data_IF_892667298141
#
_entry.id   IF_892667298141
#
_cell.length_a   1.000
_cell.length_b   1.000
_cell.length_c   1.000
_cell.angle_alpha   90.00
_cell.angle_beta   90.00
_cell.angle_gamma   90.00
#
_symmetry.space_group_name_H-M   'P 1'
#
loop_
_entity.id
_entity.type
_entity.pdbx_description
1 polymer ?
#
# COMPACT_ATOMS: atom_id res chain seq x y z
N UNK A 1 -21.25 42.60 -63.50
CA UNK A 1 -21.89 41.17 -63.24
C UNK A 1 -22.01 41.24 -61.66
N UNK A 2 -23.30 40.85 -61.43
CA UNK A 2 -24.07 41.19 -60.12
C UNK A 2 -23.39 39.29 -59.68
N UNK A 3 -22.64 39.00 -58.38
CA UNK A 3 -22.66 37.68 -57.93
C UNK A 3 -24.44 37.70 -57.60
N UNK A 4 -23.96 36.08 -58.14
CA UNK A 4 -25.51 35.27 -57.10
C UNK A 4 -25.32 35.46 -55.78
N UNK A 5 -26.11 35.75 -54.98
CA UNK A 5 -25.78 35.64 -53.73
C UNK A 5 -25.51 34.18 -52.77
N UNK A 6 -24.64 34.73 -52.09
CA UNK A 6 -24.17 32.78 -51.58
C UNK A 6 -24.90 32.19 -50.86
N UNK A 7 -25.10 31.13 -50.72
CA UNK A 7 -26.36 29.87 -50.60
C UNK A 7 -25.66 30.20 -48.87
N UNK A 8 -26.66 30.59 -47.98
CA UNK A 8 -26.15 30.20 -46.60
C UNK A 8 -27.00 28.77 -46.14
N UNK A 9 -26.54 28.43 -44.75
CA UNK A 9 -26.44 27.20 -44.07
C UNK A 9 -26.57 27.35 -42.19
N UNK A 10 -27.27 27.62 -41.84
CA UNK A 10 -28.02 27.62 -40.46
C UNK A 10 -27.83 26.74 -39.43
N UNK A 11 -27.14 26.43 -38.36
CA UNK A 11 -27.83 25.75 -37.35
C UNK A 11 -28.36 26.31 -36.12
N UNK A 12 -29.33 26.11 -35.62
CA UNK A 12 -30.33 26.16 -34.50
C UNK A 12 -30.16 25.26 -33.20
N UNK A 13 -29.72 26.06 -32.37
CA UNK A 13 -29.63 25.74 -30.94
C UNK A 13 -30.16 25.94 -29.75
N UNK A 14 -30.17 25.46 -28.42
CA UNK A 14 -30.24 26.18 -27.20
C UNK A 14 -31.72 24.98 -26.84
N UNK A 15 -31.98 25.26 -25.62
CA UNK A 15 -32.42 25.46 -24.92
C UNK A 15 -34.34 24.01 -25.73
N UNK A 16 -34.71 22.93 -25.21
CA UNK A 16 -35.85 22.67 -25.35
C UNK A 16 -37.16 23.80 -24.88
N UNK A 17 -37.97 24.12 -26.25
CA UNK A 17 -39.45 24.95 -25.97
C UNK A 17 -39.14 26.21 -26.42
N UNK A 18 -38.07 26.80 -26.90
CA UNK A 18 -36.83 28.10 -27.11
C UNK A 18 -37.97 28.20 -27.97
N UNK A 19 -38.19 27.59 -29.08
CA UNK A 19 -38.90 27.61 -30.21
C UNK A 19 -37.93 27.57 -31.50
N UNK A 20 -36.70 27.19 -31.30
CA UNK A 20 -36.01 26.63 -32.76
C UNK A 20 -36.70 26.21 -33.58
N UNK A 21 -37.74 25.38 -33.68
CA UNK A 21 -38.51 24.36 -35.13
C UNK A 21 -39.54 25.47 -35.94
N UNK A 22 -40.47 26.61 -34.38
CA UNK A 22 -41.00 27.51 -35.12
C UNK A 22 -40.22 28.71 -35.38
N UNK A 23 -39.04 28.83 -35.50
CA UNK A 23 -38.31 29.89 -35.65
C UNK A 23 -37.75 29.47 -36.77
N UNK A 24 -37.24 28.23 -37.25
CA UNK A 24 -36.91 27.59 -38.51
C UNK A 24 -37.88 27.59 -39.78
N UNK A 25 -39.41 27.78 -39.01
CA UNK A 25 -40.46 27.58 -39.66
C UNK A 25 -40.65 29.18 -40.58
N UNK A 26 -40.61 30.25 -39.54
CA UNK A 26 -40.13 31.74 -40.35
C UNK A 26 -38.95 32.00 -41.09
N UNK A 27 -37.81 31.46 -40.63
CA UNK A 27 -36.98 31.75 -41.76
C UNK A 27 -36.93 31.37 -43.00
N UNK A 28 -38.06 30.11 -43.45
CA UNK A 28 -37.89 29.65 -44.30
C UNK A 28 -38.82 29.61 -45.36
N UNK A 29 -39.92 31.01 -44.50
CA UNK A 29 -40.84 31.26 -45.11
C UNK A 29 -42.13 30.13 -45.34
N UNK A 30 -41.99 28.91 -44.28
CA UNK A 30 -42.82 27.38 -44.80
C UNK A 30 -42.78 26.93 -43.65
N UNK A 31 -44.11 26.07 -43.51
CA UNK A 31 -44.16 25.42 -42.33
C UNK A 31 -43.69 23.81 -42.22
N UNK A 32 -42.43 23.52 -42.07
CA UNK A 32 -41.85 22.63 -42.41
C UNK A 32 -41.08 21.34 -41.44
N UNK A 33 -40.70 22.15 -40.38
CA UNK A 33 -40.68 21.39 -38.78
C UNK A 33 -41.75 21.33 -38.15
N UNK A 34 -42.04 20.43 -37.76
CA UNK A 34 -43.79 19.98 -36.79
C UNK A 34 -42.91 20.67 -35.76
N UNK A 35 -43.62 21.95 -35.42
CA UNK A 35 -43.09 22.48 -34.00
C UNK A 35 -44.34 22.29 -33.00
N UNK A 36 -44.85 21.05 -32.61
CA UNK A 36 -45.52 21.02 -31.15
C UNK A 36 -45.15 21.27 -29.65
N UNK A 37 -46.07 21.50 -28.68
CA UNK A 37 -46.08 21.64 -27.40
C UNK A 37 -45.92 20.70 -26.85
N UNK A 38 -44.44 20.06 -27.24
CA UNK A 38 -44.89 18.67 -26.51
C UNK A 38 -43.53 19.23 -25.04
N UNK A 39 -43.93 18.21 -23.85
CA UNK A 39 -43.42 18.21 -22.51
C UNK A 39 -42.65 16.80 -22.76
N UNK A 40 -42.17 16.24 -24.22
CA UNK A 40 -41.28 14.90 -24.08
C UNK A 40 -39.81 15.53 -24.40
N UNK A 41 -39.13 15.05 -23.71
CA UNK A 41 -37.54 15.28 -23.78
C UNK A 41 -36.65 14.07 -24.54
N UNK A 42 -36.39 14.64 -25.33
CA UNK A 42 -35.07 13.82 -25.71
C UNK A 42 -35.03 12.83 -26.73
N UNK A 43 -36.03 12.54 -27.87
CA UNK A 43 -35.55 12.19 -29.18
C UNK A 43 -35.92 13.16 -30.48
N UNK A 44 -35.07 13.98 -30.53
CA UNK A 44 -35.47 14.82 -32.10
C UNK A 44 -34.34 14.63 -33.06
N UNK A 45 -34.44 13.34 -33.96
CA UNK A 45 -34.07 13.55 -35.18
C UNK A 45 -33.69 14.96 -35.61
N UNK A 46 -32.35 15.23 -36.06
CA UNK A 46 -31.84 16.67 -36.70
C UNK A 46 -32.78 16.57 -37.93
N UNK A 47 -33.68 17.52 -38.18
CA UNK A 47 -34.23 17.82 -39.72
C UNK A 47 -33.45 19.15 -39.54
N UNK A 48 -32.93 18.87 -41.39
CA UNK A 48 -32.71 20.37 -41.99
C UNK A 48 -33.83 20.05 -43.28
N UNK A 49 -34.20 21.93 -43.71
CA UNK A 49 -34.99 22.37 -44.60
C UNK A 49 -34.37 23.51 -45.45
N UNK A 50 -34.81 23.41 -47.04
CA UNK A 50 -33.50 24.04 -47.35
C UNK A 50 -35.54 24.99 -48.35
N UNK A 51 -35.50 26.25 -48.54
CA UNK A 51 -36.32 27.59 -48.83
C UNK A 51 -35.25 28.49 -50.33
N UNK A 52 -35.72 29.18 -50.78
CA UNK A 52 -35.38 30.14 -51.60
C UNK A 52 -35.97 31.67 -50.78
N UNK A 53 -35.91 31.98 -50.00
CA UNK A 53 -36.38 33.67 -49.21
C UNK A 53 -35.33 34.63 -50.04
N UNK A 54 -36.36 35.51 -49.53
CA UNK A 54 -35.21 36.90 -50.66
C UNK A 54 -34.23 36.82 -51.80
N UNK A 55 -34.16 36.00 -52.68
CA UNK A 55 -33.35 35.13 -53.52
C UNK A 55 -32.42 35.17 -52.95
N UNK A 56 -31.96 34.34 -52.08
CA UNK A 56 -31.24 33.66 -51.45
C UNK A 56 -31.63 32.19 -51.52
N UNK A 57 -30.67 31.25 -51.34
CA UNK A 57 -30.98 29.39 -50.98
C UNK A 57 -30.30 29.46 -49.40
N UNK A 58 -31.46 29.30 -48.70
CA UNK A 58 -31.42 29.19 -46.84
C UNK A 58 -31.76 27.56 -46.56
N UNK A 59 -30.48 27.18 -46.25
CA UNK A 59 -30.97 25.63 -45.09
C UNK A 59 -30.62 25.71 -43.88
N UNK A 60 -31.92 25.76 -43.83
CA UNK A 60 -31.65 25.39 -41.83
C UNK A 60 -31.94 24.01 -41.03
N UNK A 61 -31.58 24.34 -40.34
CA UNK A 61 -31.37 22.36 -39.67
C UNK A 61 -31.65 23.10 -38.03
N UNK A 62 -32.42 22.07 -37.76
CA UNK A 62 -32.93 22.08 -36.57
C UNK A 62 -32.03 20.94 -35.41
N UNK A 63 -31.21 21.77 -34.79
CA UNK A 63 -30.72 21.01 -33.61
C UNK A 63 -31.50 20.40 -32.82
N UNK A 64 -30.55 19.30 -31.90
CA UNK A 64 -31.17 19.23 -30.56
C UNK A 64 -31.29 19.85 -29.40
N UNK A 65 -32.30 19.86 -28.30
CA UNK A 65 -32.39 20.94 -27.29
C UNK A 65 -31.70 20.22 -26.31
N UNK A 66 -30.84 21.13 -25.89
CA UNK A 66 -29.90 20.93 -25.11
C UNK A 66 -29.95 20.84 -23.64
N UNK A 67 -31.13 21.33 -23.16
CA UNK A 67 -31.25 21.99 -21.29
C UNK A 67 -32.58 20.96 -20.75
N UNK A 68 -33.33 20.13 -21.31
CA UNK A 68 -34.08 19.12 -20.38
C UNK A 68 -33.10 17.65 -20.22
N UNK A 69 -32.24 17.96 -20.73
CA UNK A 69 -30.66 16.73 -20.91
C UNK A 69 -29.96 17.19 -19.59
N UNK A 70 -30.53 16.46 -18.37
CA UNK A 70 -29.37 16.04 -16.95
C UNK A 70 -28.74 15.69 -17.81
N UNK A 71 -27.84 17.01 -17.17
CA UNK A 71 -26.03 16.56 -18.19
C UNK A 71 -25.09 16.13 -16.85
N UNK A 72 -25.73 15.26 -15.88
CA UNK A 72 -25.12 14.68 -14.71
C UNK A 72 -25.48 12.70 -15.64
N UNK A 73 -26.44 12.94 -16.77
CA UNK A 73 -26.85 11.46 -17.22
C UNK A 73 -25.31 11.06 -18.12
N UNK A 74 -24.87 10.52 -18.63
CA UNK A 74 -23.70 9.58 -19.37
C UNK A 74 -24.82 9.62 -21.14
N UNK A 75 -25.46 8.58 -20.73
CA UNK A 75 -26.44 8.50 -21.80
C UNK A 75 -26.99 9.51 -21.90
N UNK A 76 -27.92 11.10 -21.67
CA UNK A 76 -28.55 11.90 -22.12
C UNK A 76 -27.54 12.81 -22.82
N UNK A 77 -26.27 12.46 -22.31
CA UNK A 77 -25.20 13.57 -22.55
C UNK A 77 -24.43 12.65 -24.06
N UNK A 78 -24.31 11.50 -24.58
CA UNK A 78 -23.67 11.00 -25.17
C UNK A 78 -25.07 11.15 -26.70
N UNK A 79 -26.49 10.91 -26.42
CA UNK A 79 -27.62 11.09 -27.42
C UNK A 79 -27.21 12.61 -27.80
N UNK A 80 -27.25 13.74 -27.16
CA UNK A 80 -26.99 15.14 -27.19
C UNK A 80 -25.57 15.75 -28.43
N UNK A 81 -24.86 14.42 -28.10
CA UNK A 81 -23.23 14.59 -28.64
C UNK A 81 -23.24 13.93 -29.90
N UNK A 82 -23.97 13.18 -29.95
CA UNK A 82 -23.92 12.43 -31.29
C UNK A 82 -24.59 13.09 -32.00
N UNK A 83 -26.30 13.50 -31.28
CA UNK A 83 -26.48 14.32 -32.45
C UNK A 83 -26.03 15.65 -33.26
N UNK A 84 -25.26 16.57 -32.16
CA UNK A 84 -24.40 17.33 -32.29
C UNK A 84 -23.65 17.34 -33.63
N UNK A 85 -22.69 15.83 -33.29
CA UNK A 85 -21.53 15.74 -33.89
C UNK A 85 -22.45 15.09 -35.48
N UNK A 86 -23.55 14.57 -35.37
CA UNK A 86 -24.28 14.27 -37.23
C UNK A 86 -24.65 15.18 -37.27
N UNK A 87 -24.98 16.87 -36.85
CA UNK A 87 -25.21 17.50 -37.46
C UNK A 87 -24.20 18.33 -38.03
N UNK A 88 -23.07 18.51 -37.50
CA UNK A 88 -21.77 18.94 -37.61
C UNK A 88 -21.69 17.92 -39.52
N UNK A 89 -21.63 16.98 -39.66
CA UNK A 89 -21.05 16.02 -40.56
C UNK A 89 -22.05 15.64 -41.58
N UNK A 90 -23.21 15.92 -41.84
CA UNK A 90 -23.77 16.48 -42.69
C UNK A 90 -23.84 17.28 -42.92
N UNK A 91 -23.16 18.20 -42.68
CA UNK A 91 -22.98 19.64 -43.82
C UNK A 91 -21.31 19.99 -43.52
N UNK A 92 -20.87 18.94 -44.58
CA UNK A 92 -19.29 18.90 -45.08
C UNK A 92 -18.99 20.65 -44.93
N UNK A 93 -19.65 21.47 -46.10
CA UNK A 93 -19.27 23.12 -46.61
C UNK A 93 -19.05 23.44 -45.19
N UNK A 94 -19.94 23.44 -43.94
CA UNK A 94 -19.77 24.24 -42.32
C UNK A 94 -21.49 25.20 -42.78
N UNK A 95 -21.19 25.53 -41.45
CA UNK A 95 -22.50 26.58 -40.98
C UNK A 95 -21.69 28.03 -40.99
N UNK A 96 -22.42 28.92 -41.44
CA UNK A 96 -22.46 30.48 -42.22
C UNK A 96 -22.88 30.85 -40.52
N UNK A 97 -23.78 30.66 -39.71
CA UNK A 97 -23.77 30.40 -38.62
C UNK A 97 -24.72 29.92 -37.56
N UNK A 98 -24.42 30.01 -36.20
CA UNK A 98 -25.22 29.21 -35.55
C UNK A 98 -26.59 30.28 -34.62
N UNK A 99 -27.56 29.91 -35.05
CA UNK A 99 -28.28 30.69 -34.09
C UNK A 99 -28.67 30.24 -32.59
N UNK A 100 -28.08 30.93 -31.78
CA UNK A 100 -28.49 30.48 -30.43
C UNK A 100 -29.82 30.80 -29.63
N UNK A 101 -30.76 29.98 -29.85
CA UNK A 101 -32.03 30.77 -29.69
C UNK A 101 -32.42 30.72 -28.43
N UNK A 102 -33.00 31.69 -27.88
CA UNK A 102 -33.61 31.86 -26.39
C UNK A 102 -34.84 32.36 -26.26
N UNK A 103 -35.89 32.16 -25.00
CA UNK A 103 -36.91 32.79 -25.49
C UNK A 103 -37.36 34.64 -24.43
N UNK A 104 -38.04 34.86 -25.09
CA UNK A 104 -38.37 36.56 -24.59
C UNK A 104 -39.57 36.63 -23.22
N UNK A 105 -39.36 36.94 -22.24
CA UNK A 105 -40.36 37.35 -21.15
C UNK A 105 -40.26 35.81 -20.60
N UNK A 106 -38.73 34.81 -19.84
CA UNK A 106 -38.73 34.50 -18.99
C UNK A 106 -37.61 35.11 -17.99
N UNK A 107 -37.23 34.47 -17.06
CA UNK A 107 -35.45 35.06 -16.30
C UNK A 107 -34.48 34.02 -17.17
N UNK A 108 -33.44 35.02 -17.34
CA UNK A 108 -32.27 34.10 -17.68
C UNK A 108 -31.49 32.97 -16.34
N UNK A 109 -31.73 32.17 -16.60
CA UNK A 109 -31.42 31.05 -15.45
C UNK A 109 -29.52 30.20 -15.41
N UNK A 110 -29.91 29.67 -14.58
CA UNK A 110 -28.52 28.94 -14.00
C UNK A 110 -28.49 28.18 -15.32
N UNK A 111 -29.66 27.42 -15.36
CA UNK A 111 -29.96 25.89 -16.40
C UNK A 111 -29.15 26.98 -17.95
N UNK A 112 -29.56 27.99 -18.66
CA UNK A 112 -29.50 28.88 -20.02
C UNK A 112 -28.23 28.91 -19.64
N UNK A 113 -27.48 29.09 -18.72
CA UNK A 113 -25.77 29.19 -18.53
C UNK A 113 -24.98 27.81 -18.43
N UNK A 114 -25.75 26.89 -17.58
CA UNK A 114 -25.28 25.76 -17.68
C UNK A 114 -25.19 25.11 -19.31
N UNK A 115 -26.16 25.64 -19.77
CA UNK A 115 -26.53 24.71 -21.55
C UNK A 115 -25.52 25.50 -21.71
N UNK A 116 -25.28 26.50 -22.44
CA UNK A 116 -24.11 27.64 -23.27
C UNK A 116 -22.63 27.25 -22.33
N UNK A 117 -22.38 26.69 -21.51
CA UNK A 117 -21.32 26.34 -20.99
C UNK A 117 -21.16 25.10 -21.87
N UNK A 118 -22.02 24.12 -21.19
CA UNK A 118 -21.89 22.71 -22.17
C UNK A 118 -21.33 23.06 -23.98
N UNK A 119 -23.11 23.93 -24.66
CA UNK A 119 -22.21 24.06 -26.08
C UNK A 119 -20.95 24.50 -26.41
N UNK A 120 -20.64 25.52 -25.44
CA UNK A 120 -19.27 25.74 -25.86
C UNK A 120 -18.26 24.50 -25.25
N UNK A 121 -18.14 23.63 -24.72
CA UNK A 121 -17.35 22.53 -24.52
C UNK A 121 -17.58 21.64 -25.87
N UNK A 122 -18.48 21.93 -26.17
CA UNK A 122 -19.74 20.66 -27.66
C UNK A 122 -18.20 21.46 -28.89
N UNK A 123 -18.87 22.63 -29.28
CA UNK A 123 -18.42 23.37 -30.09
C UNK A 123 -16.88 24.30 -30.59
N UNK A 124 -16.55 24.18 -29.00
CA UNK A 124 -15.30 25.62 -28.55
C UNK A 124 -15.34 26.62 -28.32
N UNK A 125 -15.00 27.14 -27.27
CA UNK A 125 -14.72 28.09 -26.35
C UNK A 125 -15.09 29.46 -27.32
N UNK A 126 -14.39 29.89 -28.40
CA UNK A 126 -14.87 30.80 -29.14
C UNK A 126 -16.01 30.52 -30.00
N UNK A 127 -16.72 29.62 -30.18
CA UNK A 127 -17.79 29.26 -31.31
C UNK A 127 -18.90 30.59 -31.12
N UNK A 128 -19.13 30.80 -30.02
CA UNK A 128 -20.33 31.62 -29.71
C UNK A 128 -19.84 33.21 -30.23
N UNK A 129 -18.45 33.42 -29.77
CA UNK A 129 -18.14 35.04 -30.15
C UNK A 129 -17.88 34.67 -31.98
N UNK A 130 -17.37 33.77 -32.56
CA UNK A 130 -16.97 33.53 -33.91
C UNK A 130 -18.35 33.24 -35.20
N UNK A 131 -19.17 32.31 -34.38
CA UNK A 131 -20.52 32.04 -34.84
C UNK A 131 -21.61 31.92 -34.96
N UNK A 132 -21.79 32.76 -33.52
CA UNK A 132 -23.28 32.91 -33.02
C UNK A 132 -24.21 34.04 -33.28
N UNK A 133 -25.36 33.94 -33.44
CA UNK A 133 -26.03 35.05 -33.12
C UNK A 133 -27.26 34.51 -32.59
N UNK A 134 -27.41 35.63 -31.49
CA UNK A 134 -28.20 35.51 -30.31
C UNK A 134 -29.80 35.98 -30.89
N UNK A 135 -30.91 34.84 -30.79
CA UNK A 135 -32.15 34.92 -31.18
C UNK A 135 -33.42 34.79 -30.16
N UNK A 136 -33.59 35.77 -30.46
CA UNK A 136 -34.85 36.41 -28.80
C UNK A 136 -36.03 35.55 -29.47
N UNK A 137 -36.42 34.41 -29.18
CA UNK A 137 -38.32 34.52 -29.46
C UNK A 137 -39.16 34.72 -28.66
N UNK A 138 -41.17 34.98 -29.49
CA UNK A 138 -41.40 35.50 -28.86
C UNK A 138 -41.61 36.80 -28.44
N UNK A 139 -41.19 37.56 -29.92
CA UNK A 139 -41.54 38.73 -30.17
C UNK A 139 -42.41 39.36 -29.70
N UNK A 140 -43.47 38.58 -30.15
CA UNK A 140 -45.29 39.08 -29.80
C UNK A 140 -45.18 39.86 -28.06
N UNK A 141 -45.08 38.72 -27.01
CA UNK A 141 -44.74 39.17 -25.63
C UNK A 141 -43.95 40.09 -25.98
N UNK A 142 -42.48 40.50 -26.61
CA UNK A 142 -41.96 41.92 -25.99
C UNK A 142 -42.35 43.31 -26.74
N UNK A 143 -43.54 42.97 -28.04
CA UNK A 143 -44.20 44.04 -28.58
C UNK A 143 -45.13 44.56 -27.26
N UNK A 144 -46.15 43.85 -26.74
CA UNK A 144 -46.79 44.48 -25.29
C UNK A 144 -46.09 44.97 -24.20
N UNK A 145 -45.06 44.98 -24.59
CA UNK A 145 -43.88 45.64 -23.33
C UNK A 145 -43.03 46.66 -23.85
N UNK A 146 -42.64 46.45 -25.27
CA UNK A 146 -42.85 47.81 -25.75
C UNK A 146 -43.42 49.28 -26.23
N UNK A 147 -44.99 48.53 -25.65
CA UNK A 147 -46.16 49.34 -25.64
C UNK A 147 -45.87 50.12 -24.31
N UNK A 148 -46.07 49.45 -23.43
CA UNK A 148 -45.97 49.97 -21.77
C UNK A 148 -44.70 50.47 -21.86
N UNK A 149 -43.80 50.40 -21.94
CA UNK A 149 -42.28 50.85 -21.94
C UNK A 149 -41.58 52.23 -22.73
N UNK A 150 -42.48 52.20 -23.96
CA UNK A 150 -41.83 52.94 -24.85
C UNK A 150 -40.27 52.47 -25.53
N UNK A 151 -39.85 51.15 -25.23
CA UNK A 151 -38.30 50.59 -25.49
C UNK A 151 -38.40 50.06 -26.61
N UNK A 152 -37.36 50.95 -27.49
CA UNK A 152 -37.05 49.51 -28.63
C UNK A 152 -35.90 48.39 -27.98
N UNK A 153 -36.16 47.23 -28.58
CA UNK A 153 -35.70 46.13 -28.62
C UNK A 153 -34.11 45.92 -27.93
N UNK A 154 -33.38 47.04 -29.29
CA UNK A 154 -32.01 47.29 -28.79
C UNK A 154 -31.71 48.29 -27.62
N UNK A 155 -32.44 48.78 -27.27
CA UNK A 155 -32.72 49.60 -26.20
C UNK A 155 -32.54 48.89 -24.83
N UNK A 156 -33.68 47.94 -24.69
CA UNK A 156 -34.14 46.83 -23.75
C UNK A 156 -32.69 46.33 -23.52
N UNK A 157 -31.88 45.16 -24.37
CA UNK A 157 -30.51 44.94 -24.47
C UNK A 157 -29.64 45.61 -23.71
N UNK A 158 -29.30 46.99 -23.92
CA UNK A 158 -28.68 48.06 -23.42
C UNK A 158 -28.74 48.02 -21.85
N UNK A 159 -29.47 47.82 -21.20
CA UNK A 159 -30.43 47.64 -19.87
C UNK A 159 -30.41 46.13 -19.07
N UNK A 160 -30.05 45.20 -19.81
CA UNK A 160 -29.86 44.55 -19.47
C UNK A 160 -28.33 43.55 -18.74
N UNK A 161 -28.36 43.08 -17.62
CA UNK A 161 -26.76 43.24 -16.77
C UNK A 161 -27.07 41.40 -16.31
N UNK A 162 -25.34 41.33 -15.88
CA UNK A 162 -25.13 40.25 -15.38
C UNK A 162 -25.29 39.00 -16.47
N UNK A 163 -25.25 37.95 -16.22
CA UNK A 163 -25.06 36.90 -17.12
C UNK A 163 -25.51 36.83 -18.80
N UNK A 164 -27.17 37.31 -18.95
CA UNK A 164 -27.36 37.59 -20.13
C UNK A 164 -26.59 38.70 -20.70
N UNK A 165 -26.13 39.83 -20.26
CA UNK A 165 -25.71 40.85 -20.66
C UNK A 165 -23.95 40.24 -21.26
N UNK A 166 -23.15 39.27 -20.60
CA UNK A 166 -22.06 38.77 -20.74
C UNK A 166 -22.10 37.91 -21.82
N UNK A 167 -23.42 37.04 -22.36
CA UNK A 167 -23.78 37.03 -23.52
C UNK A 167 -23.83 37.23 -24.52
N UNK A 168 -24.71 38.60 -24.62
CA UNK A 168 -24.51 39.50 -25.55
C UNK A 168 -22.85 40.30 -25.81
N UNK A 169 -22.52 40.55 -24.66
CA UNK A 169 -20.88 41.01 -25.27
C UNK A 169 -20.01 40.20 -25.83
N UNK A 170 -20.34 39.22 -25.78
CA UNK A 170 -19.47 38.03 -26.19
C UNK A 170 -20.12 37.46 -27.67
N UNK A 171 -21.27 37.11 -27.94
CA UNK A 171 -21.93 37.41 -28.94
C UNK A 171 -21.69 38.91 -29.85
N UNK A 172 -20.33 39.81 -29.47
CA UNK A 172 -20.27 41.37 -30.32
C UNK A 172 -21.70 42.18 -30.13
N UNK A 173 -22.69 41.78 -29.28
CA UNK A 173 -23.98 42.37 -29.51
C UNK A 173 -24.77 41.90 -30.82
N UNK A 174 -24.70 40.94 -31.54
CA UNK A 174 -25.43 40.15 -32.49
C UNK A 174 -26.63 39.40 -31.47
N UNK A 175 -27.77 40.57 -31.64
CA UNK A 175 -28.97 40.16 -31.53
C UNK A 175 -30.09 40.15 -32.44
N UNK A 176 -31.04 39.30 -32.33
CA UNK A 176 -32.16 39.94 -32.93
C UNK A 176 -33.58 38.75 -31.75
N UNK A 177 -34.34 39.74 -32.93
CA UNK A 177 -35.91 39.48 -31.83
C UNK A 177 -36.77 38.82 -32.86
N UNK A 178 -37.39 37.82 -32.70
CA UNK A 178 -38.31 37.32 -33.55
C UNK A 178 -39.88 36.80 -33.36
N UNK A 179 -40.86 37.20 -33.60
CA UNK A 179 -41.93 36.91 -33.43
C UNK A 179 -42.07 36.17 -34.80
N UNK A 180 -42.41 35.12 -34.39
CA UNK A 180 -42.68 33.33 -34.96
C UNK A 180 -44.64 33.73 -35.40
N UNK A 181 -44.94 34.24 -34.70
CA UNK A 181 -46.50 34.34 -34.83
C UNK A 181 -47.06 35.36 -35.68
N UNK A 182 -46.48 36.40 -36.22
CA UNK A 182 -47.03 37.40 -36.84
C UNK A 182 -47.62 37.27 -37.99
N UNK A 183 -48.79 37.27 -38.43
CA UNK A 183 -48.90 37.19 -39.95
C UNK A 183 -49.07 38.54 -40.75
N UNK A 184 -48.18 40.07 -40.52
CA UNK A 184 -47.70 40.70 -40.97
C UNK A 184 -46.31 40.45 -41.82
N UNK A 185 -46.59 40.02 -43.49
CA UNK A 185 -45.51 39.61 -44.21
C UNK A 185 -44.42 40.77 -43.95
N UNK A 186 -44.82 41.96 -44.30
CA UNK A 186 -44.15 43.14 -44.07
C UNK A 186 -42.77 43.36 -42.92
N UNK A 187 -43.06 42.91 -41.78
CA UNK A 187 -43.05 42.29 -40.39
C UNK A 187 -41.81 41.38 -40.51
N UNK A 188 -42.49 39.64 -41.00
CA UNK A 188 -41.65 38.95 -41.02
C UNK A 188 -40.39 39.17 -42.41
N UNK A 189 -40.94 39.67 -43.36
CA UNK A 189 -40.12 39.84 -44.55
C UNK A 189 -38.65 40.91 -43.41
N UNK A 190 -38.77 41.52 -42.93
CA UNK A 190 -37.99 42.37 -42.17
C UNK A 190 -37.42 41.53 -41.64
N UNK A 191 -37.54 40.81 -40.19
CA UNK A 191 -37.08 39.85 -39.56
C UNK A 191 -35.94 38.91 -39.79
N UNK A 192 -36.25 38.49 -41.52
CA UNK A 192 -35.82 37.60 -42.24
C UNK A 192 -34.30 38.46 -42.85
N UNK A 193 -34.73 39.22 -43.16
CA UNK A 193 -33.78 40.64 -43.84
C UNK A 193 -32.73 41.00 -42.97
N UNK A 194 -32.87 41.59 -42.02
CA UNK A 194 -31.97 41.70 -40.68
C UNK A 194 -31.11 40.43 -40.31
N UNK A 195 -31.64 39.16 -40.14
CA UNK A 195 -30.83 38.07 -39.72
C UNK A 195 -29.88 37.37 -41.16
N UNK A 196 -30.27 38.04 -42.52
CA UNK A 196 -29.38 37.55 -43.51
C UNK A 196 -28.54 38.65 -43.92
N UNK A 197 -28.72 39.68 -43.16
CA UNK A 197 -27.61 41.06 -43.38
C UNK A 197 -26.49 41.15 -42.43
N UNK A 198 -27.19 40.31 -40.91
CA UNK A 198 -26.73 39.93 -39.63
C UNK A 198 -25.57 38.75 -39.80
N UNK A 199 -25.99 37.38 -40.60
CA UNK A 199 -24.86 36.78 -41.24
C UNK A 199 -24.09 36.72 -42.25
N UNK A 200 -24.05 37.77 -43.11
CA UNK A 200 -23.40 38.49 -43.70
C UNK A 200 -22.28 39.70 -42.98
N UNK A 201 -22.76 40.19 -42.11
CA UNK A 201 -21.85 40.69 -41.22
C UNK A 201 -20.38 40.06 -40.42
N UNK A 202 -20.86 39.13 -40.38
CA UNK A 202 -20.53 38.02 -39.21
C UNK A 202 -19.03 37.96 -39.59
N UNK A 203 -18.29 38.90 -38.71
CA UNK A 203 -16.76 38.99 -39.32
C UNK A 203 -15.58 38.08 -39.60
N UNK A 204 -16.15 36.92 -39.23
CA UNK A 204 -15.48 35.60 -40.10
C UNK A 204 -15.71 35.60 -41.76
N UNK A 205 -15.27 36.78 -42.37
CA UNK A 205 -15.73 36.78 -43.92
C UNK A 205 -14.97 35.47 -44.33
N UNK A 206 -15.51 34.77 -44.79
CA UNK A 206 -15.29 33.23 -45.63
C UNK A 206 -15.36 32.29 -44.65
N UNK A 207 -14.98 32.08 -43.34
CA UNK A 207 -15.07 31.28 -43.08
C UNK A 207 -16.34 30.49 -42.33
N UNK A 208 -17.07 29.80 -42.45
CA UNK A 208 -18.56 28.57 -42.06
C UNK A 208 -17.51 27.58 -41.27
N UNK A 209 -17.82 27.53 -40.00
CA UNK A 209 -17.79 26.66 -38.90
C UNK A 209 -17.99 25.01 -39.59
N UNK A 210 -16.51 24.81 -39.38
CA UNK A 210 -16.56 23.24 -40.11
C UNK A 210 -15.87 22.11 -39.34
N UNK A 211 -15.87 20.88 -39.31
CA UNK A 211 -15.01 19.63 -38.84
C UNK A 211 -13.51 20.11 -38.24
N UNK A 212 -12.74 20.82 -38.81
CA UNK A 212 -11.79 21.61 -38.36
C UNK A 212 -12.15 22.06 -36.82
N UNK A 213 -12.55 22.82 -36.76
CA UNK A 213 -13.58 23.62 -35.89
C UNK A 213 -14.01 22.90 -34.77
N UNK A 214 -14.67 21.84 -35.19
CA UNK A 214 -15.50 20.73 -34.15
C UNK A 214 -14.21 19.98 -33.52
N UNK A 215 -13.04 19.50 -34.10
CA UNK A 215 -11.94 18.78 -34.08
C UNK A 215 -11.42 19.69 -32.95
N UNK A 216 -11.28 20.65 -33.05
CA UNK A 216 -10.55 21.37 -31.58
C UNK A 216 -10.42 21.25 -30.60
N UNK A 217 -12.46 21.13 -30.49
CA UNK A 217 -13.35 21.08 -29.48
C UNK A 217 -13.07 19.50 -28.69
N UNK A 218 -12.49 18.53 -29.39
CA UNK A 218 -13.02 17.22 -28.76
C UNK A 218 -12.38 16.52 -27.54
N UNK A 219 -11.21 17.33 -27.62
CA UNK A 219 -10.82 16.94 -25.82
C UNK A 219 -11.53 17.59 -24.86
N UNK A 220 -12.22 18.88 -25.01
CA UNK A 220 -13.40 19.24 -24.39
C UNK A 220 -14.90 18.29 -24.46
N UNK A 221 -14.92 18.20 -25.70
CA UNK A 221 -16.31 17.04 -25.20
C UNK A 221 -16.04 15.53 -24.96
N UNK A 222 -14.87 15.07 -24.79
CA UNK A 222 -14.32 13.69 -24.45
C UNK A 222 -14.48 13.88 -22.57
N UNK A 223 -13.68 15.13 -22.04
CA UNK A 223 -14.01 15.48 -20.94
C UNK A 223 -15.10 15.32 -20.36
N UNK A 224 -16.44 15.81 -21.33
CA UNK A 224 -17.65 15.73 -20.30
C UNK A 224 -18.35 14.76 -20.42
N UNK A 225 -18.10 13.98 -21.79
CA UNK A 225 -18.72 12.37 -21.22
C UNK A 225 -17.88 12.41 -20.32
N UNK A 226 -16.41 11.86 -19.48
CA UNK A 226 -15.94 11.47 -18.77
C UNK A 226 -16.65 12.20 -17.21
N UNK A 227 -16.88 13.84 -17.06
CA UNK A 227 -17.64 14.49 -16.26
C UNK A 227 -18.90 13.60 -15.76
N UNK A 228 -19.65 13.72 -16.88
CA UNK A 228 -21.07 13.05 -16.67
C UNK A 228 -20.83 11.18 -16.08
N UNK A 229 -19.62 10.42 -16.08
CA UNK A 229 -19.32 9.17 -15.33
C UNK A 229 -18.88 9.41 -13.93
N UNK A 230 -18.32 10.81 -13.41
CA UNK A 230 -17.35 10.89 -13.08
C UNK A 230 -17.65 10.15 -11.23
N UNK A 231 -19.29 10.62 -11.08
CA UNK A 231 -20.20 10.05 -9.50
C UNK A 231 -20.39 8.41 -9.77
N UNK A 232 -20.09 7.98 -10.62
CA UNK A 232 -20.54 6.44 -10.79
C UNK A 232 -18.95 6.25 -10.64
N UNK A 233 -18.05 6.34 -11.13
CA UNK A 233 -16.47 5.99 -11.21
C UNK A 233 -15.73 6.45 -9.51
N UNK A 234 -16.23 7.39 -9.57
CA UNK A 234 -16.30 8.13 -7.73
C UNK A 234 -16.40 6.67 -6.66
N UNK A 235 -18.22 6.60 -7.04
CA UNK A 235 -18.25 5.59 -6.23
C UNK A 235 -17.39 4.22 -5.92
N UNK A 236 -17.26 3.44 -7.49
CA UNK A 236 -16.39 2.16 -7.58
C UNK A 236 -15.23 2.13 -6.77
N UNK A 237 -14.90 3.48 -7.09
CA UNK A 237 -13.33 3.78 -6.52
C UNK A 237 -12.92 4.06 -5.26
N UNK A 238 -14.07 4.71 -4.11
CA UNK A 238 -14.18 5.06 -3.04
C UNK A 238 -14.26 3.30 -2.31
N UNK A 239 -14.96 2.56 -2.97
CA UNK A 239 -15.61 1.73 -2.46
C UNK A 239 -14.11 0.52 -2.38
N UNK A 240 -13.76 0.46 -3.68
CA UNK A 240 -12.25 -0.09 -3.24
C UNK A 240 -11.45 0.24 -2.77
N UNK A 241 -10.83 1.30 -2.51
CA UNK A 241 -9.87 2.37 -2.30
C UNK A 241 -10.80 1.66 -0.07
N UNK A 242 -11.62 1.57 -0.15
CA UNK A 242 -11.94 1.58 1.36
C UNK A 242 -11.72 -0.32 1.68
N UNK A 243 -12.05 -1.21 0.81
CA UNK A 243 -11.57 -2.53 0.97
C UNK A 243 -10.25 -2.45 0.92
N UNK A 244 -9.16 -1.70 -0.01
CA UNK A 244 -7.85 -2.12 0.28
C UNK A 244 -7.01 -1.41 2.05
N UNK A 245 -7.77 -0.54 2.33
CA UNK A 245 -7.46 -0.14 3.20
C UNK A 245 -7.83 -0.71 4.52
N UNK A 246 -8.93 -0.94 4.99
CA UNK A 246 -9.47 -2.07 5.61
C UNK A 246 -8.58 -3.57 5.27
N UNK A 247 -8.06 -4.02 4.61
CA UNK A 247 -7.00 -5.13 4.34
C UNK A 247 -5.70 -4.81 5.04
N UNK A 248 -5.46 -3.92 4.53
CA UNK A 248 -3.86 -3.25 4.73
C UNK A 248 -4.24 -2.81 6.46
N UNK A 249 -5.12 -2.58 6.93
CA UNK A 249 -4.85 -2.16 8.31
C UNK A 249 -4.82 -3.58 9.22
N UNK A 250 -5.40 -4.51 8.58
CA UNK A 250 -5.48 -6.14 9.23
C UNK A 250 -4.01 -7.15 8.87
N UNK A 251 -3.13 -6.33 7.90
CA UNK A 251 -2.29 -6.91 7.58
C UNK A 251 -0.90 -6.79 8.27
N UNK A 252 -1.01 -5.33 8.98
CA UNK A 252 -0.30 -4.41 9.88
C UNK A 252 -0.83 -5.29 11.24
N UNK A 253 -2.01 -5.28 11.52
CA UNK A 253 -1.70 -5.69 12.82
C UNK A 253 -2.15 -7.02 13.31
N UNK A 254 -2.10 -7.95 12.41
CA UNK A 254 -2.31 -9.24 12.65
C UNK A 254 -1.10 -10.33 12.25
N UNK A 255 -0.30 -9.87 11.32
CA UNK A 255 0.13 -10.99 10.86
C UNK A 255 1.90 -10.61 11.05
N UNK A 256 2.31 -11.65 10.83
CA UNK A 256 4.38 -11.98 11.05
C UNK A 256 4.48 -10.78 10.15
N UNK A 257 5.54 -10.05 9.72
CA UNK A 257 6.31 -9.23 9.10
C UNK A 257 7.02 -10.25 7.88
N UNK A 258 7.41 -11.76 8.05
CA UNK A 258 7.59 -12.64 7.09
C UNK A 258 6.93 -12.58 6.24
N UNK A 259 5.77 -13.16 6.19
CA UNK A 259 4.01 -13.18 6.02
C UNK A 259 3.70 -12.08 5.15
N UNK A 260 3.74 -10.59 5.76
CA UNK A 260 2.95 -9.55 4.71
C UNK A 260 3.30 -9.26 3.53
N UNK A 261 4.65 -9.93 3.29
CA UNK A 261 5.59 -9.35 1.86
C UNK A 261 4.41 -9.54 0.93
N UNK A 262 3.90 -10.83 0.59
CA UNK A 262 2.96 -11.47 -0.25
C UNK A 262 1.66 -10.92 -0.20
N UNK A 263 0.90 -10.48 0.70
CA UNK A 263 -0.47 -9.76 1.10
C UNK A 263 -0.05 -8.41 0.68
N UNK A 264 0.70 -7.88 1.24
CA UNK A 264 0.91 -6.77 0.49
C UNK A 264 1.34 -6.07 -0.97
N UNK A 265 2.16 -7.40 -1.25
CA UNK A 265 2.11 -7.24 -3.00
C UNK A 265 0.92 -7.17 -3.70
N UNK A 266 0.04 -7.97 -3.18
CA UNK A 266 -1.40 -8.38 -3.81
C UNK A 266 -1.85 -7.09 -3.49
N UNK A 267 -2.19 -6.56 -2.74
CA UNK A 267 -2.70 -4.89 -2.24
C UNK A 267 -2.27 -3.96 -3.01
N UNK A 268 -1.21 -3.91 -3.30
CA UNK A 268 -0.51 -3.15 -4.37
C UNK A 268 -0.60 -3.34 -6.00
N UNK A 269 -0.94 -4.51 -6.37
CA UNK A 269 -1.69 -5.12 -7.49
C UNK A 269 -3.28 -4.62 -7.27
N UNK A 270 -3.57 -4.54 -6.60
CA UNK A 270 -5.35 -3.87 -6.69
C UNK A 270 -4.80 -2.75 -6.93
N UNK A 271 -3.94 -2.09 -6.10
CA UNK A 271 -4.10 -0.25 -6.29
C UNK A 271 -3.65 0.05 -7.60
N UNK A 272 -2.60 -0.66 -8.08
CA UNK A 272 -2.25 -0.13 -9.60
C UNK A 272 -3.40 -0.89 -10.66
N UNK A 273 -3.72 -1.65 -10.52
CA UNK A 273 -4.77 -1.85 -11.49
C UNK A 273 -6.23 -1.00 -11.29
N UNK A 274 -6.54 -0.42 -10.07
CA UNK A 274 -7.64 0.45 -9.92
C UNK A 274 -6.83 1.72 -10.67
N UNK A 275 -5.86 1.98 -10.33
CA UNK A 275 -5.05 3.47 -10.60
C UNK A 275 -4.95 3.24 -12.27
N UNK A 276 -5.11 2.26 -12.99
CA UNK A 276 -4.76 2.04 -14.29
C UNK A 276 -6.04 2.37 -15.08
N UNK A 277 -7.12 1.29 -14.60
CA UNK A 277 -8.65 1.40 -14.63
C UNK A 277 -9.13 3.38 -15.01
N UNK A 278 -8.54 3.79 -13.71
CA UNK A 278 -9.17 5.62 -13.63
C UNK A 278 -8.48 6.42 -14.76
N UNK A 279 -7.17 5.79 -15.35
CA UNK A 279 -6.35 7.04 -15.29
C UNK A 279 -7.02 6.11 -17.62
N UNK A 280 -7.25 4.91 -17.72
CA UNK A 280 -7.78 4.61 -19.13
C UNK A 280 -9.18 5.28 -19.04
N UNK A 281 -10.30 5.14 -17.96
CA UNK A 281 -11.43 5.86 -18.08
C UNK A 281 -11.35 7.54 -17.95
N UNK A 282 -10.31 7.94 -17.59
CA UNK A 282 -10.19 9.82 -17.94
C UNK A 282 -9.64 10.18 -19.58
N UNK A 283 -9.04 9.09 -19.77
CA UNK A 283 -8.46 8.51 -21.31
C UNK A 283 -7.99 10.35 -21.84
N UNK A 284 -7.11 10.70 -20.21
CA UNK A 284 -5.91 12.00 -20.55
C UNK A 284 -6.67 13.60 -20.89
N UNK A 285 -7.99 13.23 -20.17
CA UNK A 285 -9.11 14.48 -20.37
C UNK A 285 -8.75 15.19 -18.99
N UNK A 286 -8.27 14.37 -18.12
CA UNK A 286 -7.77 15.60 -16.62
C UNK A 286 -9.27 15.54 -15.69
N UNK A 287 -10.19 14.83 -15.73
CA UNK A 287 -11.75 14.76 -15.28
C UNK A 287 -11.25 14.36 -14.04
N UNK A 288 -11.13 13.53 -13.83
CA UNK A 288 -10.77 12.43 -12.95
C UNK A 288 -9.13 12.30 -12.18
N UNK A 289 -8.56 13.56 -12.35
CA UNK A 289 -7.27 13.95 -11.18
C UNK A 289 -7.57 13.71 -10.08
N UNK A 290 -8.40 14.00 -9.27
CA UNK A 290 -8.78 14.14 -8.18
C UNK A 290 -8.77 12.82 -7.65
N UNK A 291 -9.48 12.10 -8.09
CA UNK A 291 -9.67 10.66 -8.04
C UNK A 291 -7.89 9.77 -8.18
N UNK A 292 -7.36 9.89 -9.50
CA UNK A 292 -6.38 9.60 -9.79
C UNK A 292 -5.55 9.95 -8.89
N UNK A 293 -5.23 10.87 -8.23
CA UNK A 293 -4.39 11.35 -7.31
C UNK A 293 -4.56 10.45 -5.69
N UNK A 294 -5.89 10.57 -5.63
CA UNK A 294 -6.23 9.98 -4.11
C UNK A 294 -5.63 8.01 -4.32
N UNK A 295 -5.78 7.25 -5.37
CA UNK A 295 -5.05 6.14 -5.59
C UNK A 295 -3.71 5.99 -5.65
N UNK A 296 -3.76 7.30 -6.13
CA UNK A 296 -1.67 6.91 -5.86
C UNK A 296 -1.29 7.65 -5.10
N UNK A 297 -1.74 8.20 -3.93
CA UNK A 297 -1.65 8.19 -2.36
C UNK A 297 -1.52 7.03 -1.79
N UNK A 298 -2.82 6.43 -2.24
CA UNK A 298 -2.86 5.03 -1.46
C UNK A 298 -1.82 3.66 -2.19
N UNK A 299 -1.67 3.87 -3.35
CA UNK A 299 -0.25 3.29 -3.54
C UNK A 299 1.01 3.39 -3.25
N UNK A 300 1.19 4.78 -3.04
CA UNK A 300 2.75 5.05 -2.85
C UNK A 300 2.41 4.23 -1.11
N UNK A 301 1.30 4.64 -0.45
CA UNK A 301 1.54 4.33 1.18
C UNK A 301 1.70 2.72 1.35
N UNK A 302 1.02 1.91 0.36
CA UNK A 302 1.39 0.52 0.43
C UNK A 302 2.89 0.31 0.13
N UNK A 303 3.10 0.91 -1.02
CA UNK A 303 4.76 0.73 -1.52
C UNK A 303 6.01 0.83 -0.28
N UNK A 304 5.56 1.97 0.40
CA UNK A 304 6.33 2.74 1.75
C UNK A 304 6.09 1.45 2.90
N UNK A 305 5.04 0.67 2.97
CA UNK A 305 4.60 -0.41 4.06
C UNK A 305 5.43 -1.53 3.83
N UNK A 306 5.36 -2.09 2.38
CA UNK A 306 6.33 -3.20 1.91
C UNK A 306 7.56 -2.46 2.32
N UNK A 307 8.12 -1.68 2.11
CA UNK A 307 9.63 -1.81 2.47
C UNK A 307 9.61 -1.54 3.82
N UNK A 308 8.73 -1.26 4.60
CA UNK A 308 9.09 -1.25 6.36
C UNK A 308 9.27 -2.40 6.44
N UNK A 309 7.90 -3.05 6.37
CA UNK A 309 7.87 -4.52 6.23
C UNK A 309 9.79 -5.44 6.26
N UNK A 310 10.03 -5.09 5.08
CA UNK A 310 11.16 -6.17 4.51
C UNK A 310 12.35 -5.07 5.44
N UNK A 311 12.43 -4.23 5.96
CA UNK A 311 13.47 -3.74 6.86
C UNK A 311 13.38 -4.24 8.52
N UNK A 312 12.23 -4.25 8.85
CA UNK A 312 11.66 -5.55 9.87
C UNK A 312 11.92 -6.60 10.01
N UNK A 313 11.97 -7.40 9.15
CA UNK A 313 12.34 -8.72 8.54
C UNK A 313 13.74 -9.08 8.48
N UNK A 314 14.28 -7.61 7.81
CA UNK A 314 15.77 -7.83 7.95
C UNK A 314 16.46 -7.72 9.62
N UNK A 315 15.93 -6.94 9.77
CA UNK A 315 16.42 -6.48 11.40
C UNK A 315 16.21 -7.95 12.38
N UNK A 316 14.57 -8.57 12.46
CA UNK A 316 14.72 -9.64 13.21
C UNK A 316 15.28 -10.89 13.18
N UNK A 317 15.64 -11.11 11.34
CA UNK A 317 16.99 -12.11 11.60
C UNK A 317 18.26 -12.05 11.87
N UNK A 318 18.64 -10.95 11.39
CA UNK A 318 20.29 -10.30 12.38
C UNK A 318 20.23 -10.60 13.83
N UNK A 319 19.15 -10.15 14.80
CA UNK A 319 18.98 -10.09 16.09
C UNK A 319 19.26 -11.74 16.02
N UNK A 320 18.21 -12.60 15.36
CA UNK A 320 18.24 -14.09 15.30
C UNK A 320 19.04 -15.00 15.44
N UNK A 321 20.33 -14.48 14.39
CA UNK A 321 21.51 -14.52 14.16
C UNK A 321 22.74 -14.02 14.87
N UNK A 322 22.29 -13.10 16.08
CA UNK A 322 23.41 -12.83 17.15
C UNK A 322 22.93 -13.42 18.52
N UNK A 323 21.15 -13.50 18.73
CA UNK A 323 21.27 -14.44 19.52
C UNK A 323 21.55 -15.25 19.74
N UNK A 324 21.93 -16.41 18.27
CA UNK A 324 22.07 -17.61 18.60
C UNK A 324 23.91 -17.67 18.52
N UNK A 325 24.44 -16.48 17.83
CA UNK A 325 25.76 -16.68 18.55
C UNK A 325 26.33 -16.45 20.04
N UNK A 326 25.77 -14.85 20.05
CA UNK A 326 25.67 -15.51 21.70
C UNK A 326 25.52 -16.81 22.61
N UNK A 327 24.41 -17.12 22.16
CA UNK A 327 24.01 -18.52 22.93
C UNK A 327 24.72 -19.75 22.62
N UNK A 328 25.97 -19.89 21.94
CA UNK A 328 27.36 -20.78 21.36
C UNK A 328 27.73 -20.18 22.05
N UNK A 329 27.90 -19.28 22.20
CA UNK A 329 29.07 -18.63 23.15
C UNK A 329 29.34 -18.87 24.47
N UNK A 330 27.98 -18.68 25.22
CA UNK A 330 27.82 -19.14 26.41
C UNK A 330 27.67 -20.40 26.82
N UNK A 331 27.58 -21.54 25.69
CA UNK A 331 27.45 -22.92 25.62
C UNK A 331 29.26 -23.24 25.72
N UNK A 332 29.76 -22.65 24.87
CA UNK A 332 31.18 -23.34 25.03
C UNK A 332 31.94 -22.68 25.92
N UNK A 333 31.36 -21.32 27.03
CA UNK A 333 32.17 -20.67 28.27
C UNK A 333 31.52 -21.89 29.49
N UNK A 334 30.77 -22.48 29.24
CA UNK A 334 29.60 -23.52 30.62
C UNK A 334 30.61 -25.10 29.78
N UNK A 335 31.22 -25.12 28.68
CA UNK A 335 31.58 -26.42 28.34
C UNK A 335 33.45 -26.26 29.05
N UNK A 336 34.02 -25.21 28.49
CA UNK A 336 35.26 -24.97 29.55
C UNK A 336 35.49 -25.02 30.33
N UNK A 337 34.50 -24.09 31.75
CA UNK A 337 34.16 -24.90 33.06
C UNK A 337 34.28 -25.83 33.35
N UNK A 338 32.91 -26.59 32.93
CA UNK A 338 33.05 -28.14 33.16
C UNK A 338 34.63 -28.76 33.10
N UNK A 339 35.29 -28.71 32.26
CA UNK A 339 36.64 -29.25 31.32
C UNK A 339 37.65 -28.70 32.51
N UNK A 340 37.38 -27.60 32.80
CA UNK A 340 38.29 -27.09 33.89
C UNK A 340 37.95 -27.82 35.22
N UNK A 341 36.71 -28.06 35.66
CA UNK A 341 36.69 -28.58 36.73
C UNK A 341 36.76 -29.66 36.71
N UNK A 342 36.32 -30.96 35.89
CA UNK A 342 36.66 -32.33 35.59
C UNK A 342 38.54 -32.35 35.77
N UNK A 343 39.08 -31.59 35.20
CA UNK A 343 40.75 -31.78 35.16
C UNK A 343 41.19 -31.22 36.53
N UNK A 344 40.61 -30.35 37.67
CA UNK A 344 40.94 -30.23 38.64
C UNK A 344 40.72 -31.31 40.14
N UNK A 345 39.79 -32.43 39.86
CA UNK A 345 39.18 -33.02 39.88
C UNK A 345 40.15 -34.39 39.73
N UNK A 346 40.16 -34.53 38.64
CA UNK A 346 41.36 -35.72 38.31
C UNK A 346 42.47 -35.09 39.02
N UNK A 347 43.11 -34.20 39.27
CA UNK A 347 44.38 -33.75 39.55
C UNK A 347 44.55 -34.24 41.28
N UNK A 348 43.51 -33.68 41.72
CA UNK A 348 42.89 -34.09 43.38
C UNK A 348 42.77 -35.42 43.60
N UNK A 349 42.36 -36.58 42.44
CA UNK A 349 41.61 -38.20 43.03
C UNK A 349 43.55 -38.29 42.63
N UNK A 350 44.61 -37.79 41.71
CA UNK A 350 45.42 -38.02 41.45
C UNK A 350 46.82 -38.16 42.81
N UNK A 351 46.49 -37.01 43.26
CA UNK A 351 47.12 -36.83 44.22
C UNK A 351 46.72 -37.48 45.58
N UNK A 352 45.32 -37.45 45.92
CA UNK A 352 44.64 -38.59 47.19
C UNK A 352 45.14 -40.07 46.76
N UNK A 353 45.49 -40.61 45.42
CA UNK A 353 45.87 -41.32 45.21
C UNK A 353 47.57 -42.46 45.64
N UNK A 354 48.21 -41.10 45.06
CA UNK A 354 49.58 -40.98 45.50
C UNK A 354 50.13 -40.93 47.40
N UNK A 355 48.55 -39.78 47.94
CA UNK A 355 48.84 -39.76 48.99
C UNK A 355 48.84 -41.54 50.11
N UNK A 356 47.80 -42.43 49.43
CA UNK A 356 47.28 -43.45 49.66
C UNK A 356 48.49 -44.58 49.39
N UNK A 357 48.90 -44.07 48.13
CA UNK A 357 50.46 -45.72 47.90
C UNK A 357 51.64 -45.12 48.85
N UNK A 358 51.75 -43.85 49.20
CA UNK A 358 52.84 -43.88 50.67
C UNK A 358 52.49 -44.32 51.78
N UNK A 359 51.26 -44.00 51.94
CA UNK A 359 50.87 -44.30 53.71
C UNK A 359 50.73 -46.07 53.35
N UNK A 360 50.39 -46.96 52.11
CA UNK A 360 50.59 -47.70 51.94
C UNK A 360 52.07 -48.71 52.22
N UNK A 361 52.99 -47.86 51.82
CA UNK A 361 54.53 -48.24 51.38
C UNK A 361 54.82 -48.10 53.07
N UNK A 362 54.36 -46.84 53.77
CA UNK A 362 55.21 -47.21 55.51
C UNK A 362 54.46 -48.17 55.69
N UNK A 363 52.72 -48.71 56.14
CA UNK A 363 52.43 -49.66 56.54
C UNK A 363 53.16 -51.01 56.11
N UNK A 364 53.59 -51.21 54.88
CA UNK A 364 54.16 -52.21 54.70
C UNK A 364 55.94 -52.28 55.47
N UNK A 365 56.29 -50.94 55.21
CA UNK A 365 57.60 -51.02 56.29
C UNK A 365 57.25 -51.44 57.64
N UNK A 366 56.46 -50.74 58.04
CA UNK A 366 56.23 -51.11 59.58
C UNK A 366 55.89 -52.69 59.64
N UNK A 367 55.36 -53.12 58.70
CA UNK A 367 54.89 -54.59 58.83
C UNK A 367 56.32 -55.39 58.77
N UNK A 368 56.88 -55.07 57.65
CA UNK A 368 58.12 -55.72 57.69
C UNK A 368 59.64 -55.63 58.89
N UNK A 369 59.40 -54.37 59.47
CA UNK A 369 60.31 -54.11 61.10
C UNK A 369 59.68 -55.12 61.91
N UNK A 370 58.28 -54.91 62.09
CA UNK A 370 57.57 -55.85 63.04
C UNK A 370 57.86 -57.35 62.75
N UNK A 371 58.15 -57.55 61.37
CA UNK A 371 57.94 -59.17 61.39
C UNK A 371 59.94 -59.66 61.61
N UNK A 372 60.86 -58.66 61.44
CA UNK A 372 62.64 -58.62 61.64
C UNK A 372 62.39 -58.83 63.01
N UNK A 373 61.94 -58.04 63.49
CA UNK A 373 62.22 -57.95 65.15
C UNK A 373 61.50 -59.02 66.15
N UNK A 374 60.21 -59.89 65.23
CA UNK A 374 60.03 -61.50 65.97
C UNK A 374 60.57 -62.36 65.51
N UNK A 375 61.23 -61.74 64.22
CA UNK A 375 62.71 -62.76 63.82
C UNK A 375 63.92 -63.10 65.11
N UNK A 376 63.77 -61.68 65.17
CA UNK A 376 65.39 -61.75 66.06
C UNK A 376 65.22 -61.60 67.48
N UNK A 377 64.07 -61.54 67.66
CA UNK A 377 63.59 -62.36 68.88
C UNK A 377 63.24 -63.90 69.01
N UNK A 378 62.86 -64.67 68.25
CA UNK A 378 62.18 -65.92 67.88
C UNK A 378 64.32 -66.32 67.92
N UNK A 379 65.41 -65.68 67.43
CA UNK A 379 66.83 -66.12 67.25
C UNK A 379 67.55 -66.12 68.69
N UNK A 380 67.26 -64.83 69.20
CA UNK A 380 67.85 -64.77 70.54
C UNK A 380 66.99 -65.83 71.40
N UNK A 381 66.07 -66.13 71.76
CA UNK A 381 65.22 -66.94 72.27
C UNK A 381 66.26 -69.02 72.12
N UNK A 382 66.44 -69.12 70.79
CA UNK A 382 67.05 -69.77 70.65
C UNK A 382 68.79 -70.08 71.08
N UNK A 383 68.99 -68.85 70.73
CA UNK A 383 70.68 -68.76 71.24
C UNK A 383 70.58 -68.99 72.73
N UNK A 384 69.20 -68.31 73.77
CA UNK A 384 69.69 -68.56 75.27
C UNK A 384 69.30 -69.99 75.23
N UNK A 385 68.23 -70.74 74.45
CA UNK A 385 67.87 -72.30 75.08
C UNK A 385 69.40 -72.64 74.43
N UNK A 386 69.90 -72.68 73.39
CA UNK A 386 71.36 -73.63 73.60
C UNK A 386 72.71 -73.38 74.31
N UNK A 387 72.51 -72.06 75.07
CA UNK A 387 73.30 -71.71 76.15
C UNK A 387 73.18 -72.46 77.26
N UNK A 388 71.90 -72.42 77.56
CA UNK A 388 71.42 -73.15 78.60
C UNK A 388 71.39 -74.47 78.55
N UNK A 389 71.52 -75.49 77.43
CA UNK A 389 71.89 -76.52 77.31
C UNK A 389 73.03 -76.79 77.64
N UNK A 390 74.08 -76.41 77.14
CA UNK A 390 75.25 -76.10 76.92
C UNK A 390 75.71 -76.21 78.70
N UNK A 391 75.21 -75.02 79.68
CA UNK A 391 75.39 -75.28 80.64
C UNK A 391 75.14 -75.97 81.65
N UNK A 392 73.83 -76.84 81.40
CA UNK A 392 73.09 -78.24 81.28
C UNK A 392 74.69 -79.28 81.50
N UNK A 393 74.87 -79.25 80.30
CA UNK A 393 75.94 -80.26 79.94
C UNK A 393 77.36 -80.34 80.88
N UNK A 394 77.57 -79.06 80.80
CA UNK A 394 78.89 -79.25 82.00
C UNK A 394 78.78 -79.12 83.20
N UNK A 395 77.53 -79.07 83.71
CA UNK A 395 77.36 -79.74 85.10
C UNK A 395 77.12 -80.53 85.32
N UNK A 396 76.45 -81.58 84.31
CA UNK A 396 76.35 -82.86 84.52
C UNK A 396 77.71 -83.71 84.60
N UNK A 397 78.42 -83.12 83.53
CA UNK A 397 80.27 -83.74 83.79
C UNK A 397 80.86 -83.52 85.10
N UNK A 398 80.52 -82.22 85.81
CA UNK A 398 81.06 -81.58 86.86
C UNK A 398 80.95 -82.84 87.77
N UNK A 399 79.28 -83.18 87.59
CA UNK A 399 78.95 -84.06 89.30
C UNK A 399 79.52 -85.62 88.81
N UNK A 400 79.71 -85.60 87.43
CA UNK A 400 79.97 -87.32 87.17
C UNK A 400 81.81 -87.31 87.68
N UNK A 401 82.66 -86.03 87.47
CA UNK A 401 83.88 -85.96 87.97
C UNK A 401 83.88 -85.95 89.70
N UNK A 402 82.87 -85.45 90.65
CA UNK A 402 82.70 -85.78 91.59
C UNK A 402 82.43 -86.78 92.33
N UNK A 403 81.81 -87.58 91.67
CA UNK A 403 80.90 -89.05 92.08
C UNK A 403 82.12 -90.36 91.75
N UNK A 404 82.92 -89.79 91.07
CA UNK A 404 84.62 -90.41 90.64
C UNK A 404 85.24 -90.36 91.82
N UNK A 405 85.15 -89.09 91.77
CA UNK A 405 86.16 -88.73 93.28
C UNK A 405 85.98 -88.86 94.57
N UNK A 406 84.58 -89.18 95.20
CA UNK A 406 83.56 -89.52 96.57
C UNK A 406 83.65 -90.94 96.53
N UNK A 407 83.88 -92.33 95.28
CA UNK A 407 84.17 -93.52 95.14
C UNK A 407 85.47 -94.06 95.73
N UNK A 408 86.72 -93.09 94.77
CA UNK A 408 87.87 -93.64 95.23
C UNK A 408 88.08 -93.14 96.81
N UNK A 409 88.02 -91.83 97.15
CA UNK A 409 88.20 -91.74 98.56
C UNK A 409 87.78 -92.75 99.51
N UNK A 410 86.49 -92.89 99.16
CA UNK A 410 85.85 -94.38 100.00
C UNK A 410 86.67 -95.77 99.98
N UNK A 411 87.34 -95.93 98.96
CA UNK A 411 87.90 -97.17 99.15
C UNK A 411 89.75 -96.99 99.96
N UNK A 412 89.93 -95.88 100.06
CA UNK A 412 90.92 -95.61 100.92
C UNK A 412 90.97 -95.27 102.52
N UNK A 413 89.95 -95.60 102.99
CA UNK A 413 89.60 -95.59 104.37
C UNK A 413 90.63 -94.17 104.97
N UNK A 414 90.61 -93.06 104.25
CA UNK A 414 91.23 -91.65 104.78
C UNK A 414 90.14 -90.72 104.93
N UNK A 415 89.36 -90.56 105.97
CA UNK A 415 88.68 -90.17 107.02
C UNK A 415 89.26 -88.69 106.90
N UNK A 416 90.28 -88.14 106.55
CA UNK A 416 90.68 -86.77 106.63
C UNK A 416 90.10 -85.94 105.32
N UNK A 417 89.93 -87.01 104.01
CA UNK A 417 89.31 -85.91 102.70
C UNK A 417 87.91 -86.19 102.53
N UNK A 418 87.03 -87.53 103.70
CA UNK A 418 85.96 -87.34 103.35
C UNK A 418 85.01 -86.20 103.73
N UNK A 419 85.95 -85.27 105.36
CA UNK A 419 85.05 -83.94 106.04
C UNK A 419 85.61 -83.71 105.12
N UNK A 420 86.15 -83.32 103.72
CA UNK A 420 86.65 -82.06 102.59
C UNK A 420 85.59 -81.57 101.81
N UNK A 421 84.95 -83.17 101.75
CA UNK A 421 83.89 -83.52 100.50
C UNK A 421 82.27 -82.99 101.73
N UNK A 422 82.92 -83.63 102.33
CA UNK A 422 80.96 -82.61 103.01
C UNK A 422 80.96 -81.42 102.93
N UNK A 423 81.88 -81.31 103.38
CA UNK A 423 81.77 -79.03 103.64
C UNK A 423 81.89 -78.55 102.47
N UNK A 424 82.28 -79.34 100.59
CA UNK A 424 82.18 -79.03 99.81
C UNK A 424 80.98 -79.29 99.06
N UNK A 425 80.18 -79.81 99.42
CA UNK A 425 78.92 -80.11 99.11
C UNK A 425 77.39 -79.77 99.75
N UNK A 426 77.85 -79.20 100.50
CA UNK A 426 76.81 -78.41 101.97
C UNK A 426 76.98 -77.03 101.97
N UNK A 427 78.09 -76.49 101.24
CA UNK A 427 78.59 -75.33 101.13
C UNK A 427 77.31 -74.59 100.27
N UNK A 428 76.91 -74.93 99.06
CA UNK A 428 75.43 -74.51 98.42
C UNK A 428 74.03 -74.10 99.74
N UNK A 429 74.30 -75.06 100.24
CA UNK A 429 73.00 -74.77 101.56
C UNK A 429 73.26 -74.17 102.48
N UNK A 430 74.70 -73.82 102.91
CA UNK A 430 74.82 -73.07 104.17
C UNK A 430 74.23 -70.80 103.45
N UNK A 431 74.49 -70.84 102.02
CA UNK A 431 74.23 -70.14 101.35
C UNK A 431 72.50 -69.36 101.46
N UNK A 432 71.87 -70.90 101.41
CA UNK A 432 70.71 -70.56 101.15
C UNK A 432 69.62 -70.41 102.30
N UNK A 433 70.26 -70.73 103.61
CA UNK A 433 70.04 -71.09 105.30
C UNK A 433 70.12 -70.24 106.12
N UNK A 434 71.19 -69.19 106.00
CA UNK A 434 71.96 -68.30 106.76
C UNK A 434 71.12 -67.18 106.55
#
# INVERSE_FOLDING_TARGET
MSSTPCDIDLLMIGKTGNGKSALGNTILNRKMFYSRSSTASVTKEIQYEVSEVNGRVIKVVDGPGVGDTRMDNEKSTRLVMDAMSYAISVNPKGYHAFLLVVKFGGRFTVEDQDTIAFLKKIFGESFVKDFCILVMTCGDNFESDSEETGKTFHEWCQEQEGVFHELLQECNGRVLLFDNRTKDEEKKSKQITELIQMVDHLTVHGHRYKDDNFEKARKARERVIVEAKKPMIREETMRETSLIIQKLQVIQGTMEPENRKASLGDLLIRAETLYGSINTQDNGTGALHDLVQTVLSLKNTIQDEIKLSERVAEEKEKMKIEEAKRQKEFEELLRRQREEYEEQLKKERLEDEKRRAVQMEQENRIRDMEHNRRLERERIEREQLEQLEKERRENQQKTEVLERKYLEAKAKNDEGFLDKIVNFVTWPFRQIFG
#
